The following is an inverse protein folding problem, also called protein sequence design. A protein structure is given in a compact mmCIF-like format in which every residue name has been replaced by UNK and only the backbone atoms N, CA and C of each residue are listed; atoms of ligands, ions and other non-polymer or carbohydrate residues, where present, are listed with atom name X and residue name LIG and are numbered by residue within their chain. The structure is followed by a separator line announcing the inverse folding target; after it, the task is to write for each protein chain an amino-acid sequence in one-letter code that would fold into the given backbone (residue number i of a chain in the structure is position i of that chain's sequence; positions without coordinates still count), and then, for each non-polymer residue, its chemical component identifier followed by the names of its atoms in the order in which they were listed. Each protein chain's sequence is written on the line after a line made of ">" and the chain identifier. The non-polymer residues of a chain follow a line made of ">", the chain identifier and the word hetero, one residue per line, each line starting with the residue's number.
data_IF_575051699020
#
_entry.id   IF_575051699020
#
_cell.length_a   1.000
_cell.length_b   1.000
_cell.length_c   1.000
_cell.angle_alpha   90.00
_cell.angle_beta   90.00
_cell.angle_gamma   90.00
#
_symmetry.space_group_name_H-M   'P 1'
#
loop_
_entity.id
_entity.type
_entity.pdbx_description
1 polymer ?
#
# COMPACT_ATOMS: atom_id res chain seq x y z
N UNK A 1 -5.00 -1.24 -25.46
CA UNK A 1 -4.48 0.30 -24.26
C UNK A 1 -5.43 1.01 -24.09
N UNK A 2 -6.61 0.07 -22.93
CA UNK A 2 -7.69 1.20 -22.92
C UNK A 2 -7.42 2.03 -21.38
N UNK A 3 -6.61 2.02 -20.65
CA UNK A 3 -6.44 2.18 -19.77
C UNK A 3 -4.89 3.10 -19.55
N UNK A 4 -4.05 3.34 -20.95
CA UNK A 4 -2.52 3.92 -20.77
C UNK A 4 -2.77 5.32 -20.24
N UNK A 5 -4.12 6.18 -20.51
CA UNK A 5 -4.30 7.29 -19.85
C UNK A 5 -4.77 7.70 -18.49
N UNK A 6 -4.70 6.70 -17.77
CA UNK A 6 -5.39 6.22 -16.35
C UNK A 6 -3.94 5.87 -15.61
N UNK A 7 -3.81 4.58 -15.93
CA UNK A 7 -2.02 4.31 -15.63
C UNK A 7 -1.43 3.05 -16.20
N UNK A 8 -0.13 3.78 -16.29
CA UNK A 8 0.73 2.73 -17.34
C UNK A 8 2.07 2.27 -17.28
N UNK A 9 2.35 1.40 -17.72
CA UNK A 9 3.83 0.71 -17.39
C UNK A 9 4.91 1.70 -17.91
N UNK A 10 5.93 1.88 -17.35
CA UNK A 10 7.08 2.93 -17.78
C UNK A 10 8.30 2.72 -17.29
N UNK A 11 9.61 2.76 -17.92
CA UNK A 11 10.57 2.55 -17.13
C UNK A 11 11.15 0.96 -17.19
N UNK A 12 11.68 0.60 -16.01
CA UNK A 12 11.87 -0.54 -15.82
C UNK A 12 10.87 -1.77 -15.30
N UNK A 13 11.32 -3.12 -15.53
CA UNK A 13 10.02 -4.18 -14.91
C UNK A 13 9.68 -4.18 -13.78
N UNK A 14 8.30 -4.08 -13.42
CA UNK A 14 7.63 -3.78 -12.35
C UNK A 14 7.35 -2.06 -12.31
N UNK A 15 8.29 -1.14 -12.83
CA UNK A 15 7.98 0.31 -13.33
C UNK A 15 6.45 0.61 -13.38
N UNK A 16 5.72 1.40 -12.91
CA UNK A 16 4.41 1.86 -13.58
C UNK A 16 4.20 3.64 -13.05
N UNK A 17 3.60 4.11 -13.60
CA UNK A 17 3.04 5.67 -13.27
C UNK A 17 1.31 5.43 -13.13
N UNK A 18 1.16 6.13 -12.14
CA UNK A 18 -0.23 6.55 -12.19
C UNK A 18 -0.15 8.13 -13.21
N UNK A 19 -1.47 7.94 -14.57
CA UNK A 19 -1.24 9.00 -15.33
C UNK A 19 -1.92 9.97 -14.88
N UNK A 20 -3.37 9.75 -14.65
CA UNK A 20 -4.23 10.49 -13.76
C UNK A 20 -4.38 9.64 -12.48
N UNK A 21 -4.06 10.29 -11.36
CA UNK A 21 -3.80 9.50 -10.09
C UNK A 21 -5.43 9.57 -9.21
N UNK A 22 -6.13 10.84 -9.89
CA UNK A 22 -7.60 10.95 -9.82
C UNK A 22 -9.01 9.58 -9.98
N UNK A 23 -8.56 9.66 -11.17
CA UNK A 23 -9.28 8.52 -11.92
C UNK A 23 -8.91 7.20 -11.19
N UNK A 24 -7.00 6.65 -10.94
CA UNK A 24 -7.22 5.71 -10.30
C UNK A 24 -8.09 5.74 -9.27
N UNK A 25 -7.62 6.92 -8.19
CA UNK A 25 -8.60 6.71 -7.03
C UNK A 25 -10.22 6.60 -6.78
N UNK A 26 -10.65 7.31 -7.93
CA UNK A 26 -12.05 7.14 -8.56
C UNK A 26 -12.56 5.61 -8.88
N UNK A 27 -11.97 4.71 -9.47
CA UNK A 27 -11.87 3.64 -9.46
C UNK A 27 -11.49 2.74 -8.98
N UNK A 28 -10.71 3.17 -7.99
CA UNK A 28 -10.31 2.14 -6.69
C UNK A 28 -11.54 2.51 -5.66
N UNK A 29 -11.78 3.19 -5.30
CA UNK A 29 -13.29 4.24 -4.31
C UNK A 29 -14.30 3.45 -4.81
N UNK A 30 -14.61 3.44 -6.52
CA UNK A 30 -15.73 2.59 -6.99
C UNK A 30 -15.67 1.24 -7.06
N UNK A 31 -14.62 0.48 -6.65
CA UNK A 31 -14.43 -0.92 -6.32
C UNK A 31 -14.36 -1.06 -4.89
N UNK A 32 -14.32 -0.25 -4.17
CA UNK A 32 -14.25 -0.49 -2.89
C UNK A 32 -15.36 0.34 -1.75
N UNK A 33 -16.63 0.13 -2.92
CA UNK A 33 -17.42 1.26 -2.16
C UNK A 33 -17.55 2.79 -1.48
N UNK A 34 -16.35 3.35 -1.58
CA UNK A 34 -15.46 4.58 -1.03
C UNK A 34 -16.15 5.63 -1.89
N UNK A 35 -17.71 6.29 -1.86
CA UNK A 35 -17.41 7.26 -3.21
C UNK A 35 -16.87 8.44 -2.69
N UNK A 36 -15.55 9.03 -1.94
CA UNK A 36 -15.40 9.96 -1.34
C UNK A 36 -13.43 9.41 -1.52
N UNK A 37 -12.97 8.62 -1.85
CA UNK A 37 -12.19 8.10 -1.95
C UNK A 37 -10.85 9.20 -3.07
N UNK A 38 -9.83 9.50 -2.64
CA UNK A 38 -8.97 10.48 -3.73
C UNK A 38 -7.44 9.82 -4.00
N UNK A 39 -6.57 10.10 -4.22
CA UNK A 39 -5.02 9.88 -4.10
C UNK A 39 -4.94 10.16 -3.24
N UNK A 40 -4.88 11.24 -2.28
CA UNK A 40 -3.63 11.35 -1.06
C UNK A 40 -4.08 10.06 0.33
N UNK A 41 -4.96 9.97 0.07
CA UNK A 41 -6.21 8.37 1.02
C UNK A 41 -5.20 7.60 0.11
N UNK A 42 -5.83 7.14 -1.42
CA UNK A 42 -5.07 5.61 -1.81
C UNK A 42 -3.44 5.85 -1.92
N UNK A 43 -2.73 6.62 -1.68
CA UNK A 43 -0.81 6.62 -1.73
C UNK A 43 -0.89 6.20 -0.40
N UNK A 44 -1.45 6.64 0.44
CA UNK A 44 -1.22 6.24 1.90
C UNK A 44 -1.40 4.67 1.95
N UNK A 45 -2.23 4.14 1.29
CA UNK A 45 -2.38 2.61 0.98
C UNK A 45 -1.31 1.83 0.24
N UNK A 46 -0.64 2.92 -0.62
CA UNK A 46 0.64 2.44 -1.18
C UNK A 46 1.62 1.75 0.00
N UNK A 47 1.97 3.40 0.42
CA UNK A 47 3.06 3.31 1.30
C UNK A 47 2.86 2.14 2.51
N UNK A 48 1.66 1.64 2.88
CA UNK A 48 2.28 0.50 3.70
C UNK A 48 2.60 -0.95 2.71
N UNK A 49 2.85 -0.83 1.58
CA UNK A 49 3.45 -1.70 0.35
C UNK A 49 4.96 -1.56 0.98
N UNK A 50 5.50 -0.36 1.05
CA UNK A 50 6.87 -0.46 1.25
C UNK A 50 7.48 -1.57 2.12
N UNK A 51 7.11 -1.17 3.26
CA UNK A 51 7.99 -2.15 4.54
C UNK A 51 7.50 -3.71 4.36
N UNK A 52 7.09 -3.84 3.16
CA UNK A 52 6.37 -5.73 3.04
C UNK A 52 6.77 -5.84 1.54
N UNK A 53 7.90 -5.33 1.14
CA UNK A 53 8.53 -5.47 -0.21
C UNK A 53 7.64 -6.02 -0.87
N UNK A 54 6.13 -5.06 -1.00
CA UNK A 54 5.31 -5.77 -1.88
C UNK A 54 6.12 -4.62 -3.50
N UNK A 55 5.84 -3.31 -2.90
CA UNK A 55 6.16 -2.35 -3.71
C UNK A 55 7.16 -0.99 -3.06
N UNK A 56 7.77 -0.38 -3.83
CA UNK A 56 8.28 0.94 -3.92
C UNK A 56 7.80 2.23 -4.60
N UNK A 57 7.69 3.14 -3.74
CA UNK A 57 8.15 4.32 -4.61
C UNK A 57 9.15 5.07 -5.37
N UNK A 58 9.23 5.09 -6.57
CA UNK A 58 10.25 5.73 -7.86
C UNK A 58 10.84 6.88 -7.49
N UNK A 59 11.69 7.41 -7.00
CA UNK A 59 11.82 8.79 -6.11
C UNK A 59 12.21 9.55 -7.38
N UNK A 60 12.32 10.58 -7.40
CA UNK A 60 12.15 11.86 -8.95
C UNK A 60 11.05 11.77 -10.02
N UNK A 61 10.16 10.61 -9.63
CA UNK A 61 8.93 10.62 -10.47
C UNK A 61 8.32 10.64 -10.05
N UNK A 62 7.38 12.04 -10.35
CA UNK A 62 5.53 12.03 -10.01
C UNK A 62 4.78 10.73 -9.71
N UNK A 63 3.79 10.17 -9.24
CA UNK A 63 2.85 9.36 -8.87
C UNK A 63 3.96 7.97 -9.83
N UNK A 64 4.86 7.84 -9.70
CA UNK A 64 5.62 6.26 -10.30
C UNK A 64 5.76 5.74 -9.09
N UNK A 65 5.21 4.21 -9.27
CA UNK A 65 6.04 2.55 -8.36
C UNK A 65 6.58 1.73 -9.01
N UNK A 66 7.25 0.88 -7.96
CA UNK A 66 7.91 -0.56 -8.71
C UNK A 66 7.45 -1.27 -7.84
N UNK A 67 6.52 -2.03 -8.15
CA UNK A 67 6.03 -3.91 -7.96
C UNK A 67 7.81 -4.23 -7.59
N UNK A 68 7.89 -5.30 -6.41
CA UNK A 68 8.82 -6.17 -6.09
C UNK A 68 7.98 -7.13 -6.35
N UNK A 69 8.62 -8.14 -7.04
CA UNK A 69 7.93 -9.40 -7.17
C UNK A 69 8.71 -10.36 -6.39
N UNK A 70 9.76 -10.69 -5.48
CA UNK A 70 10.06 -11.30 -4.80
C UNK A 70 9.31 -10.85 -4.06
N UNK A 71 8.62 -9.97 -2.74
CA UNK A 71 7.46 -9.99 -1.63
C UNK A 71 6.43 -10.06 -2.46
N UNK A 72 5.92 -9.66 -3.69
CA UNK A 72 4.84 -10.12 -4.17
C UNK A 72 4.82 -11.89 -4.55
N UNK A 73 5.60 -12.38 -4.47
CA UNK A 73 5.44 -13.82 -4.58
C UNK A 73 5.26 -14.25 -3.27
N UNK A 74 5.69 -13.64 -2.12
CA UNK A 74 5.25 -13.96 -1.01
C UNK A 74 4.30 -14.18 -0.34
N UNK A 75 3.97 -12.87 -0.79
CA UNK A 75 1.99 -12.35 -0.24
C UNK A 75 1.14 -13.18 -0.81
N UNK A 76 1.35 -14.00 -2.21
CA UNK A 76 0.49 -14.50 -2.82
C UNK A 76 0.49 -16.07 -2.38
N UNK A 77 1.59 -16.82 -1.63
CA UNK A 77 1.19 -17.60 -1.02
C UNK A 77 0.03 -17.86 0.25
N UNK A 78 -0.44 -19.21 0.00
CA UNK A 78 -1.52 -19.45 0.74
C UNK A 78 -0.95 -19.80 2.37
N UNK A 79 -1.32 -18.87 3.46
CA UNK A 79 -1.07 -19.09 4.74
C UNK A 79 -1.23 -20.54 5.48
N UNK A 80 0.08 -21.27 4.80
CA UNK A 80 0.33 -22.36 5.88
C UNK A 80 1.35 -21.95 6.93
N UNK A 81 0.40 -21.52 8.22
CA UNK A 81 0.78 -22.15 9.90
C UNK A 81 2.11 -21.18 10.29
N UNK A 82 2.13 -20.10 10.71
CA UNK A 82 2.90 -19.69 11.71
C UNK A 82 2.65 -18.36 12.32
N UNK A 83 3.20 -17.49 13.69
CA UNK A 83 2.79 -16.95 14.21
C UNK A 83 4.24 -15.78 14.50
N UNK A 84 3.85 -15.14 12.67
CA UNK A 84 4.29 -13.51 12.39
C UNK A 84 3.45 -12.83 12.21
N UNK A 85 4.03 -11.69 12.29
CA UNK A 85 3.13 -10.21 11.95
C UNK A 85 2.57 -10.04 10.79
N UNK A 86 1.76 -10.99 10.27
CA UNK A 86 1.25 -11.44 9.12
C UNK A 86 0.31 -9.62 8.66
N UNK A 87 1.01 -8.79 8.26
CA UNK A 87 0.45 -7.19 8.17
C UNK A 87 -0.26 -7.26 6.70
N UNK A 88 -0.56 -8.16 5.81
CA UNK A 88 -1.28 -8.74 4.62
C UNK A 88 -2.20 -9.54 4.45
N UNK A 89 -2.68 -10.03 5.98
CA UNK A 89 -3.58 -10.83 5.82
C UNK A 89 -5.44 -10.50 5.36
N UNK A 90 -5.75 -10.91 4.79
CA UNK A 90 -6.82 -9.99 4.55
C UNK A 90 -8.04 -9.23 5.31
N UNK A 91 -7.71 -9.99 6.70
CA UNK A 91 -8.11 -9.47 7.96
C UNK A 91 -7.39 -8.17 8.64
N UNK A 92 -6.11 -8.23 8.24
CA UNK A 92 -5.01 -7.31 9.07
C UNK A 92 -5.10 -6.40 8.05
N UNK A 93 -5.25 -6.39 6.40
CA UNK A 93 -5.68 -5.42 5.51
C UNK A 93 -7.17 -4.76 6.03
N UNK A 94 -8.17 -5.29 6.07
CA UNK A 94 -9.48 -4.99 6.01
C UNK A 94 -9.80 -3.73 7.57
N UNK A 95 -8.61 -4.53 8.66
CA UNK A 95 -8.70 -3.96 9.68
C UNK A 95 -8.11 -2.37 9.93
N UNK A 96 -6.89 -2.64 9.04
CA UNK A 96 -5.85 -1.32 8.74
C UNK A 96 -6.83 -0.74 8.00
N UNK A 97 -7.74 -0.87 7.01
CA UNK A 97 -8.63 -0.13 6.37
C UNK A 97 -9.55 0.09 6.68
N UNK A 98 -10.08 -0.37 7.86
CA UNK A 98 -11.53 0.08 8.67
C UNK A 98 -11.00 1.17 9.78
N UNK A 99 -9.55 1.09 10.04
CA UNK A 99 -9.24 2.28 11.12
C UNK A 99 -8.72 2.92 10.34
N UNK A 100 -8.17 2.69 9.39
CA UNK A 100 -7.79 4.54 8.51
C UNK A 100 -8.94 5.01 8.11
N UNK A 101 -10.12 4.69 8.16
CA UNK A 101 -11.13 4.90 7.36
C UNK A 101 -12.29 5.55 8.58
N UNK A 102 -12.33 5.84 9.98
CA UNK A 102 -12.70 5.95 11.49
C UNK A 102 -11.87 6.91 12.08
N UNK A 103 -10.47 6.97 12.21
CA UNK A 103 -10.10 7.69 13.03
C UNK A 103 -8.67 8.27 12.67
N UNK A 104 -9.27 10.06 12.45
CA UNK A 104 -8.51 10.98 12.47
C UNK A 104 -6.81 10.35 13.19
N UNK A 105 -5.90 11.30 12.28
CA UNK A 105 -4.18 10.53 12.45
C UNK A 105 -3.71 11.20 13.84
N UNK A 106 -4.15 10.52 15.00
CA UNK A 106 -3.45 10.82 16.16
C UNK A 106 -3.24 9.81 17.09
N UNK A 107 -3.77 8.62 16.69
CA UNK A 107 -3.87 6.89 17.73
C UNK A 107 -2.48 6.42 17.28
N UNK A 108 -1.27 6.47 17.92
CA UNK A 108 -0.15 5.85 18.11
C UNK A 108 0.49 4.91 16.83
N UNK A 109 0.81 4.85 15.95
CA UNK A 109 2.32 4.57 15.50
C UNK A 109 3.22 4.12 16.43
N UNK A 110 3.32 4.73 17.68
CA UNK A 110 4.30 4.44 18.55
C UNK A 110 4.21 3.25 19.63
N UNK A 111 3.01 2.90 19.79
CA UNK A 111 2.64 1.27 20.43
C UNK A 111 2.92 0.09 19.66
N UNK A 112 3.53 0.42 18.49
CA UNK A 112 3.53 -1.06 17.42
C UNK A 112 5.00 -1.64 17.31
N UNK A 113 6.01 0.03 18.16
CA UNK A 113 7.24 -0.67 18.61
C UNK A 113 7.16 -1.82 19.73
N UNK A 114 7.63 -3.32 19.83
CA UNK A 114 7.94 -3.58 21.54
C UNK A 114 8.63 -2.53 22.02
N UNK A 115 8.15 -2.45 22.90
CA UNK A 115 9.12 -1.75 24.23
C UNK A 115 10.89 -2.90 24.87
N UNK A 116 10.93 -3.36 23.56
CA UNK A 116 12.70 -3.68 23.85
C UNK A 116 13.71 -3.63 23.38
N UNK A 117 13.81 -2.35 22.60
CA UNK A 117 14.99 -1.82 22.30
C UNK A 117 14.76 -0.29 22.07
N UNK A 118 15.63 -0.08 23.71
CA UNK A 118 16.01 0.92 24.00
C UNK A 118 17.91 0.62 23.28
N UNK A 119 18.02 1.19 22.18
CA UNK A 119 19.96 0.74 22.39
C UNK A 119 20.07 2.74 22.24
N UNK A 120 20.83 2.71 23.20
CA UNK A 120 21.80 4.11 23.90
C UNK A 120 22.26 4.42 22.79
N UNK A 121 22.63 5.83 21.96
CA UNK A 121 23.70 6.46 21.87
C UNK A 121 23.04 7.78 21.47
#
# INVERSE_FOLDING_TARGET
>A
KRYDDVITWEGTQGEFKLVDPDEVARKWGERKSKPNMNYDKMSRALRYYYDKNIMCKVHGKRYAYKFDFQGIAQALQPQTGGPGPDYLSPQTVNRLQQDFMQGGWSANYRSLIPTGLQVSI
#
